data_IF_116726425119
#
_entry.id   IF_116726425119
#
_cell.length_a   1.000
_cell.length_b   1.000
_cell.length_c   1.000
_cell.angle_alpha   90.00
_cell.angle_beta   90.00
_cell.angle_gamma   90.00
#
_symmetry.space_group_name_H-M   'P 1'
#
loop_
_entity.id
_entity.type
_entity.pdbx_description
1 polymer ?
#
# COMPACT_ATOMS: atom_id res chain seq x y z
N UNK A 1 20.25 -21.71 49.75
CA UNK A 1 21.52 -21.95 50.72
C UNK A 1 23.14 -21.60 50.40
N UNK A 2 23.67 -20.82 50.60
CA UNK A 2 23.96 -20.50 52.25
C UNK A 2 24.49 -18.84 51.49
N UNK A 3 24.51 -17.52 52.12
CA UNK A 3 25.36 -16.51 52.80
C UNK A 3 25.76 -15.58 51.93
N UNK A 4 25.51 -14.77 51.80
CA UNK A 4 26.05 -13.47 51.57
C UNK A 4 27.44 -12.98 52.68
N UNK A 5 28.38 -12.10 52.61
CA UNK A 5 29.66 -11.18 53.42
C UNK A 5 30.60 -10.71 52.60
N UNK A 6 30.76 -9.05 51.70
CA UNK A 6 30.81 -8.09 52.53
C UNK A 6 31.97 -7.71 52.61
N UNK A 7 32.47 -7.05 52.38
CA UNK A 7 33.66 -5.68 52.18
C UNK A 7 35.03 -6.16 53.52
N UNK A 8 36.60 -6.03 52.69
CA UNK A 8 37.16 -4.53 53.00
C UNK A 8 38.41 -4.81 54.12
N UNK A 9 39.24 -4.46 53.94
CA UNK A 9 40.33 -3.70 55.00
C UNK A 9 41.62 -4.01 55.88
N UNK A 10 42.52 -3.79 55.23
CA UNK A 10 43.47 -4.58 56.32
C UNK A 10 44.94 -4.15 55.88
N UNK A 11 45.00 -3.11 56.44
CA UNK A 11 46.63 -1.77 56.27
C UNK A 11 47.97 -2.12 57.07
N UNK A 12 48.38 -2.12 56.59
CA UNK A 12 50.16 -1.67 57.01
C UNK A 12 50.70 -2.33 58.40
N UNK A 13 51.52 -3.04 58.55
CA UNK A 13 53.27 -2.77 59.08
C UNK A 13 54.38 -2.59 58.10
N UNK A 14 55.33 -1.69 58.00
CA UNK A 14 56.34 -2.05 57.69
C UNK A 14 57.84 -2.40 59.07
N UNK A 15 58.30 -3.08 58.85
CA UNK A 15 60.08 -3.24 60.04
C UNK A 15 60.88 -2.77 58.97
N UNK A 16 61.30 -1.75 58.92
CA UNK A 16 62.71 -1.28 58.97
C UNK A 16 63.77 -2.14 59.85
N UNK A 17 64.78 -2.78 59.16
CA UNK A 17 65.99 -3.29 60.07
C UNK A 17 67.42 -2.69 59.41
N UNK A 18 68.12 -2.27 60.32
CA UNK A 18 69.13 -1.10 60.09
C UNK A 18 70.45 -1.66 59.02
N UNK A 19 71.15 -0.98 58.42
CA UNK A 19 72.28 -0.75 57.93
C UNK A 19 73.59 -0.56 59.21
N UNK A 20 74.46 -2.03 58.95
CA UNK A 20 75.82 -1.96 59.26
C UNK A 20 76.78 -2.07 58.40
N UNK A 21 77.44 -0.96 58.16
CA UNK A 21 78.38 -1.18 57.07
C UNK A 21 79.72 -1.68 57.44
N UNK A 22 79.70 -2.71 56.24
CA UNK A 22 81.00 -3.02 56.80
C UNK A 22 82.21 -3.18 55.35
N UNK A 23 82.63 -2.35 55.71
CA UNK A 23 84.01 -2.20 54.22
C UNK A 23 85.13 -3.11 54.91
N UNK A 24 85.09 -3.87 53.37
CA UNK A 24 86.55 -4.86 53.05
C UNK A 24 87.07 -4.64 51.81
N UNK A 25 88.29 -3.93 51.69
CA UNK A 25 88.91 -3.38 50.82
C UNK A 25 89.32 -4.93 50.27
N UNK A 26 88.65 -5.70 49.35
CA UNK A 26 89.16 -6.34 48.39
C UNK A 26 89.85 -6.13 46.98
N UNK A 27 90.73 -6.40 46.36
CA UNK A 27 91.95 -6.27 45.50
C UNK A 27 90.99 -6.27 44.16
N UNK A 28 90.49 -5.31 43.01
CA UNK A 28 89.77 -5.97 41.75
C UNK A 28 91.30 -6.98 40.60
N UNK A 29 90.53 -8.22 41.01
CA UNK A 29 90.63 -9.11 39.87
C UNK A 29 90.18 -8.86 38.30
N UNK A 30 90.26 -8.52 37.93
CA UNK A 30 90.61 -7.97 36.58
C UNK A 30 90.47 -9.56 35.79
N UNK A 31 89.23 -10.49 35.58
CA UNK A 31 89.40 -11.92 34.68
C UNK A 31 87.81 -11.85 34.14
N UNK A 32 87.76 -11.99 32.97
CA UNK A 32 87.33 -12.35 32.13
C UNK A 32 85.43 -12.68 31.90
N UNK A 33 85.25 -11.61 30.65
CA UNK A 33 83.97 -11.66 30.48
C UNK A 33 83.81 -12.74 29.68
N UNK A 34 82.86 -13.43 30.58
CA UNK A 34 82.04 -15.06 29.85
C UNK A 34 82.11 -14.86 28.20
N UNK A 35 82.75 -15.29 27.43
CA UNK A 35 82.22 -14.96 25.99
C UNK A 35 81.20 -16.46 25.98
N UNK A 36 79.98 -16.42 26.67
CA UNK A 36 79.47 -17.61 26.53
C UNK A 36 78.70 -17.92 24.87
N UNK A 37 78.92 -18.97 24.73
CA UNK A 37 78.65 -19.32 23.52
C UNK A 37 77.02 -19.14 23.04
N UNK A 38 76.45 -18.46 22.91
CA UNK A 38 74.64 -18.31 23.06
C UNK A 38 74.71 -19.00 21.91
N UNK A 39 73.49 -19.99 22.08
CA UNK A 39 72.63 -20.89 20.93
C UNK A 39 72.25 -19.90 20.43
N UNK A 40 71.57 -20.09 19.07
CA UNK A 40 71.75 -19.12 17.98
C UNK A 40 69.73 -19.05 17.83
N UNK A 41 69.18 -19.70 19.15
CA UNK A 41 68.07 -20.02 19.60
C UNK A 41 67.54 -18.58 20.82
N UNK A 42 68.36 -18.30 21.37
CA UNK A 42 68.94 -17.10 22.62
C UNK A 42 68.63 -16.27 22.01
N UNK A 43 69.76 -15.96 21.02
CA UNK A 43 69.97 -14.51 20.47
C UNK A 43 68.69 -13.69 20.26
N UNK A 44 67.76 -14.02 19.82
CA UNK A 44 66.28 -13.61 19.45
C UNK A 44 65.94 -13.14 20.81
N UNK A 45 65.65 -13.98 22.26
CA UNK A 45 65.46 -13.79 22.68
C UNK A 45 65.76 -12.85 23.91
N UNK A 46 67.05 -12.81 23.52
CA UNK A 46 67.83 -11.40 24.22
C UNK A 46 67.43 -10.32 23.70
N UNK A 47 67.57 -10.17 21.96
CA UNK A 47 67.11 -8.73 21.48
C UNK A 47 65.60 -8.26 21.90
N UNK A 48 64.39 -9.28 22.29
CA UNK A 48 63.10 -8.82 22.38
C UNK A 48 63.52 -8.12 24.05
N UNK A 49 64.21 -8.79 24.42
CA UNK A 49 64.52 -8.14 26.27
C UNK A 49 65.32 -7.26 26.13
N UNK A 50 66.03 -7.00 25.14
CA UNK A 50 66.68 -5.62 25.16
C UNK A 50 65.53 -4.24 24.63
N UNK A 51 64.72 -4.97 23.83
CA UNK A 51 63.63 -4.35 23.42
C UNK A 51 63.13 -3.73 24.39
N UNK A 52 62.44 -4.39 25.10
CA UNK A 52 61.49 -4.38 26.18
C UNK A 52 62.21 -3.54 27.48
N UNK A 53 63.23 -3.35 27.66
CA UNK A 53 63.97 -2.80 28.23
C UNK A 53 64.35 -1.29 27.76
N UNK A 54 64.40 -1.15 26.51
CA UNK A 54 64.47 0.13 25.87
C UNK A 54 62.84 0.71 25.78
N UNK A 55 62.03 0.13 25.92
CA UNK A 55 60.44 0.94 26.29
C UNK A 55 60.28 1.35 27.70
N UNK A 56 60.57 3.14 27.56
CA UNK A 56 60.09 3.67 28.74
C UNK A 56 59.23 4.42 29.47
N UNK A 57 58.46 4.30 28.25
CA UNK A 57 56.75 4.15 28.65
C UNK A 57 56.02 3.89 29.88
N UNK A 58 56.83 2.63 30.30
CA UNK A 58 55.74 1.89 31.76
C UNK A 58 54.58 1.03 31.05
N UNK A 59 54.01 1.21 29.83
CA UNK A 59 52.71 0.75 29.19
C UNK A 59 52.74 -0.59 29.45
N UNK A 60 51.87 -1.49 29.24
CA UNK A 60 51.66 -2.59 29.11
C UNK A 60 52.07 -2.99 27.38
N UNK A 61 52.86 -4.10 27.39
CA UNK A 61 53.12 -4.65 25.49
C UNK A 61 52.01 -4.09 24.51
N UNK A 62 50.55 -4.72 25.46
CA UNK A 62 49.42 -4.50 24.70
C UNK A 62 49.15 -3.36 24.21
N UNK A 63 48.64 -1.86 25.30
CA UNK A 63 48.54 -1.06 25.01
C UNK A 63 49.66 -0.27 24.60
N UNK A 64 51.00 -0.25 24.83
CA UNK A 64 52.11 0.31 23.52
C UNK A 64 51.83 -0.19 22.27
N UNK A 65 51.67 -1.73 21.83
CA UNK A 65 51.69 -1.97 20.06
C UNK A 65 50.09 -1.36 19.62
N UNK A 66 49.29 -0.99 20.47
CA UNK A 66 48.10 -0.39 20.09
C UNK A 66 48.13 1.53 20.25
N UNK A 67 49.07 2.02 20.74
CA UNK A 67 49.53 3.28 20.95
C UNK A 67 50.01 3.88 19.59
N UNK A 68 51.59 2.75 19.34
CA UNK A 68 51.70 2.37 17.88
C UNK A 68 51.23 2.22 16.83
N UNK A 69 50.54 1.34 17.10
CA UNK A 69 49.59 0.93 15.79
C UNK A 69 50.29 -0.52 15.63
N UNK A 70 51.20 -0.90 15.94
CA UNK A 70 52.13 -2.20 15.56
C UNK A 70 50.79 -3.45 15.63
N UNK A 71 51.10 -4.12 14.37
CA UNK A 71 50.20 -5.10 14.52
C UNK A 71 50.70 -6.14 15.75
N UNK A 72 49.93 -6.97 16.34
CA UNK A 72 49.70 -8.11 17.01
C UNK A 72 50.48 -9.18 15.70
N UNK A 73 51.62 -10.25 15.73
CA UNK A 73 51.20 -11.29 14.72
C UNK A 73 50.68 -12.01 15.94
N UNK A 74 49.85 -12.85 15.31
CA UNK A 74 49.48 -14.04 15.68
C UNK A 74 50.61 -15.30 15.74
N UNK A 75 50.43 -16.05 16.85
CA UNK A 75 50.58 -17.48 16.83
C UNK A 75 50.41 -18.18 15.99
N UNK A 76 50.55 -19.40 15.75
CA UNK A 76 50.17 -20.77 14.91
C UNK A 76 48.61 -20.91 15.40
N UNK A 77 48.83 -21.56 17.18
CA UNK A 77 47.75 -21.89 17.67
C UNK A 77 46.71 -20.92 17.91
N UNK A 78 46.55 -19.57 17.96
CA UNK A 78 46.02 -18.62 17.92
C UNK A 78 45.48 -17.90 16.77
N UNK A 79 46.24 -18.42 15.32
CA UNK A 79 45.24 -18.60 14.45
C UNK A 79 44.28 -19.44 13.66
N UNK A 80 44.61 -20.84 14.55
CA UNK A 80 43.42 -21.84 14.58
C UNK A 80 42.22 -21.55 15.27
N UNK A 81 42.91 -21.00 16.74
CA UNK A 81 41.85 -20.71 18.19
C UNK A 81 40.54 -19.57 17.52
N UNK A 82 41.42 -18.80 16.94
CA UNK A 82 40.34 -17.66 16.42
C UNK A 82 39.50 -17.46 15.52
N UNK A 83 38.13 -17.24 15.62
CA UNK A 83 37.09 -17.28 14.28
C UNK A 83 37.99 -15.99 13.30
N UNK A 84 37.44 -16.57 12.04
CA UNK A 84 37.98 -16.36 10.97
C UNK A 84 37.29 -14.35 10.56
N UNK A 85 36.68 -14.20 11.41
CA UNK A 85 36.09 -13.15 11.27
C UNK A 85 37.07 -11.89 12.12
N UNK A 86 37.52 -12.34 13.21
CA UNK A 86 38.73 -11.81 13.79
C UNK A 86 40.11 -11.56 13.34
N UNK A 87 40.10 -12.18 12.37
CA UNK A 87 41.16 -12.35 11.35
C UNK A 87 41.14 -11.67 10.32
N UNK A 88 39.82 -11.80 9.67
CA UNK A 88 39.38 -11.03 8.70
C UNK A 88 39.86 -9.12 9.39
N UNK A 89 39.35 -9.25 10.50
CA UNK A 89 39.40 -7.83 10.95
C UNK A 89 40.93 -7.15 11.04
N UNK A 90 41.88 -8.11 11.72
CA UNK A 90 42.97 -8.00 11.88
C UNK A 90 43.79 -7.28 10.97
N UNK A 91 43.71 -8.27 9.79
CA UNK A 91 44.63 -8.07 8.56
C UNK A 91 43.66 -6.98 7.98
N UNK A 92 42.59 -6.43 7.98
CA UNK A 92 42.32 -5.04 7.90
C UNK A 92 42.70 -4.07 8.30
N UNK A 93 42.24 -4.20 9.68
CA UNK A 93 43.74 -2.93 10.35
C UNK A 93 45.21 -3.15 10.07
N UNK A 94 46.05 -3.67 9.92
CA UNK A 94 47.35 -4.13 9.96
C UNK A 94 47.87 -4.29 8.92
N UNK A 95 46.80 -4.39 7.77
CA UNK A 95 47.51 -5.63 6.95
C UNK A 95 48.01 -6.47 6.99
N UNK A 96 49.18 -6.77 6.03
CA UNK A 96 50.45 -8.14 6.04
C UNK A 96 51.28 -7.68 7.09
N UNK A 97 51.33 -6.58 7.62
CA UNK A 97 52.22 -6.36 8.86
C UNK A 97 51.60 -7.49 10.45
N UNK A 98 49.97 -7.96 9.93
CA UNK A 98 49.62 -9.28 11.24
C UNK A 98 50.09 -10.47 10.93
N UNK A 99 50.27 -10.71 9.82
CA UNK A 99 51.16 -12.12 9.83
C UNK A 99 50.82 -13.01 8.79
N UNK A 100 49.09 -12.59 8.92
CA UNK A 100 47.89 -13.42 8.43
C UNK A 100 48.18 -13.84 6.77
N UNK A 101 47.77 -15.13 6.50
CA UNK A 101 47.69 -15.29 4.33
C UNK A 101 46.49 -14.69 4.38
N UNK A 102 46.63 -13.94 3.22
CA UNK A 102 45.19 -13.77 2.62
C UNK A 102 44.80 -14.55 2.21
N UNK A 103 44.94 -15.78 1.56
CA UNK A 103 44.41 -16.43 0.92
C UNK A 103 43.26 -17.17 1.69
N UNK A 104 43.48 -17.48 2.97
CA UNK A 104 42.24 -17.73 3.84
C UNK A 104 41.15 -17.24 3.99
N UNK A 105 41.59 -15.42 4.00
CA UNK A 105 40.85 -14.53 4.23
C UNK A 105 39.07 -14.91 3.15
N UNK A 106 39.40 -15.72 1.76
CA UNK A 106 38.76 -15.49 0.97
C UNK A 106 37.60 -16.41 1.27
N UNK A 107 36.46 -16.78 0.90
CA UNK A 107 35.27 -17.63 1.22
C UNK A 107 35.75 -18.99 0.58
N UNK A 108 35.46 -19.82 1.48
CA UNK A 108 35.74 -21.30 1.01
C UNK A 108 34.67 -21.30 -0.54
N UNK A 109 35.18 -22.77 -0.99
CA UNK A 109 34.24 -23.59 -2.21
C UNK A 109 33.20 -23.08 -1.61
N UNK A 110 32.97 -24.13 -0.65
CA UNK A 110 31.60 -24.73 0.27
C UNK A 110 30.25 -22.82 0.39
N UNK A 111 31.55 -21.86 1.21
CA UNK A 111 30.90 -20.90 1.58
C UNK A 111 30.06 -19.97 -0.26
N UNK A 112 31.36 -20.27 -0.96
CA UNK A 112 30.67 -19.47 -1.92
C UNK A 112 29.71 -20.49 -3.06
N UNK A 113 29.40 -21.63 -2.69
CA UNK A 113 28.55 -22.36 -3.40
C UNK A 113 26.97 -21.76 -2.45
N UNK A 114 26.83 -21.75 -1.24
CA UNK A 114 25.98 -21.02 -0.81
C UNK A 114 25.70 -19.95 -0.89
N UNK A 115 26.36 -19.11 -0.81
CA UNK A 115 26.20 -17.68 -1.48
C UNK A 115 25.50 -17.50 -2.91
N UNK A 116 25.85 -18.37 -3.89
CA UNK A 116 25.45 -18.44 -4.58
C UNK A 116 23.87 -18.96 -4.75
N UNK A 117 23.62 -20.08 -3.71
CA UNK A 117 22.67 -20.36 -3.96
C UNK A 117 21.49 -19.47 -3.40
N UNK A 118 22.07 -18.21 -2.21
CA UNK A 118 21.12 -17.50 -1.37
C UNK A 118 20.63 -16.52 -2.70
N UNK A 119 21.99 -16.26 -3.53
CA UNK A 119 21.68 -15.02 -4.65
C UNK A 119 20.16 -15.61 -5.58
N UNK A 120 20.76 -16.53 -6.01
CA UNK A 120 19.07 -17.20 -6.65
C UNK A 120 18.52 -17.31 -6.13
N UNK A 121 18.26 -17.79 -4.75
CA UNK A 121 16.66 -17.91 -4.20
C UNK A 121 16.31 -16.56 -3.65
N UNK A 122 16.91 -15.82 -3.02
CA UNK A 122 17.01 -14.60 -2.62
C UNK A 122 16.63 -13.40 -3.89
N UNK A 123 17.10 -13.51 -4.78
CA UNK A 123 17.16 -12.39 -5.94
C UNK A 123 16.95 -13.39 -7.16
N UNK A 124 16.29 -14.16 -7.40
CA UNK A 124 15.76 -14.72 -8.72
C UNK A 124 16.04 -14.16 -9.59
N UNK A 125 15.50 -12.96 -9.77
CA UNK A 125 15.32 -11.75 -11.24
C UNK A 125 17.05 -11.05 -11.81
N UNK A 126 16.94 -10.94 -12.91
CA UNK A 126 18.24 -9.93 -13.06
C UNK A 126 17.52 -8.64 -12.97
N UNK A 127 18.85 -7.38 -13.28
CA UNK A 127 18.01 -6.30 -13.40
C UNK A 127 17.45 -5.89 -14.17
N UNK A 128 17.91 -6.27 -15.50
CA UNK A 128 17.13 -6.21 -16.81
C UNK A 128 15.44 -6.44 -16.76
N UNK A 129 15.15 -7.68 -15.81
CA UNK A 129 14.09 -8.28 -15.57
C UNK A 129 13.31 -7.78 -14.93
N UNK A 130 13.84 -7.27 -13.65
CA UNK A 130 12.78 -6.36 -12.76
C UNK A 130 12.67 -5.00 -13.58
N UNK A 131 13.52 -4.40 -14.24
CA UNK A 131 13.01 -3.22 -15.07
C UNK A 131 11.96 -3.48 -15.82
N UNK A 132 12.57 -4.60 -16.42
CA UNK A 132 10.84 -4.54 -17.47
C UNK A 132 9.51 -5.14 -17.04
N UNK A 133 9.81 -6.11 -15.66
CA UNK A 133 8.45 -6.35 -15.24
C UNK A 133 7.58 -4.80 -15.01
N UNK A 134 8.75 -3.87 -13.84
CA UNK A 134 8.26 -2.23 -13.68
C UNK A 134 7.68 -2.04 -15.11
N UNK A 135 8.20 -1.72 -16.10
CA UNK A 135 7.92 -1.36 -17.24
C UNK A 135 6.10 -1.75 -17.32
N UNK A 136 5.99 -3.55 -17.32
CA UNK A 136 5.39 -4.24 -17.69
C UNK A 136 3.83 -3.54 -16.68
N UNK A 137 4.05 -3.33 -15.61
CA UNK A 137 3.17 -2.87 -14.43
C UNK A 137 2.55 -1.59 -14.72
N UNK A 138 3.60 -0.84 -15.09
CA UNK A 138 3.34 0.79 -15.50
C UNK A 138 2.56 0.74 -16.46
N UNK A 139 2.66 -0.28 -17.81
CA UNK A 139 2.07 -0.12 -18.92
C UNK A 139 0.25 -0.75 -18.58
N UNK A 140 0.21 -1.63 -18.06
CA UNK A 140 -1.01 -2.69 -17.08
C UNK A 140 -2.01 -0.97 -16.76
N UNK A 141 -1.14 -0.80 -15.80
CA UNK A 141 -1.96 0.30 -14.78
C UNK A 141 -2.45 1.39 -15.62
N UNK A 142 -1.53 1.63 -16.66
CA UNK A 142 -1.83 3.02 -17.47
C UNK A 142 -2.63 2.64 -18.44
N UNK A 143 -3.16 1.71 -18.86
CA UNK A 143 -4.28 0.89 -19.77
C UNK A 143 -5.55 1.24 -19.11
N UNK A 144 -5.53 0.58 -17.92
CA UNK A 144 -6.53 -0.03 -16.53
C UNK A 144 -7.17 2.00 -16.51
N UNK A 145 -6.27 2.94 -16.12
CA UNK A 145 -6.73 4.05 -16.06
C UNK A 145 -7.41 4.48 -17.50
N UNK A 146 -6.62 4.44 -18.77
CA UNK A 146 -7.29 4.54 -19.91
C UNK A 146 -8.81 3.97 -20.25
N UNK A 147 -8.99 2.99 -19.80
CA UNK A 147 -10.17 2.18 -19.73
C UNK A 147 -11.21 2.78 -18.91
N UNK A 148 -10.80 3.17 -17.69
CA UNK A 148 -11.41 3.75 -16.74
C UNK A 148 -11.73 5.37 -16.96
N UNK A 149 -11.17 5.90 -17.76
CA UNK A 149 -11.44 7.41 -18.11
C UNK A 149 -12.35 7.12 -19.41
N UNK A 150 -12.41 6.50 -20.27
CA UNK A 150 -13.40 6.19 -21.43
C UNK A 150 -14.74 5.96 -21.01
N UNK A 151 -14.58 4.59 -19.75
CA UNK A 151 -16.09 4.18 -19.39
C UNK A 151 -16.27 5.60 -18.63
N UNK A 152 -15.82 6.65 -17.72
CA UNK A 152 -16.29 7.88 -17.35
C UNK A 152 -16.79 8.70 -17.97
N UNK A 153 -16.09 8.62 -19.65
CA UNK A 153 -16.54 9.92 -20.19
C UNK A 153 -18.04 9.53 -21.17
N UNK A 154 -18.16 8.30 -21.19
CA UNK A 154 -19.12 7.65 -22.02
C UNK A 154 -20.51 7.24 -20.88
N UNK A 155 -20.38 7.64 -19.55
CA UNK A 155 -21.07 7.86 -18.67
C UNK A 155 -21.55 8.99 -18.58
N UNK A 156 -20.79 10.22 -18.22
CA UNK A 156 -20.90 11.59 -17.94
C UNK A 156 -21.72 11.92 -19.44
N UNK A 157 -21.52 11.57 -20.43
CA UNK A 157 -22.35 11.52 -22.16
C UNK A 157 -23.90 11.31 -21.75
N UNK A 158 -23.78 10.24 -21.35
CA UNK A 158 -25.22 10.10 -20.76
C UNK A 158 -26.05 10.35 -20.16
N UNK A 159 -25.34 10.96 -18.84
CA UNK A 159 -25.78 11.80 -17.35
C UNK A 159 -27.08 12.76 -17.77
N UNK A 160 -26.36 13.63 -19.23
CA UNK A 160 -27.36 14.75 -19.04
C UNK A 160 -28.96 14.17 -19.77
N UNK A 161 -28.38 12.97 -20.43
CA UNK A 161 -30.05 12.24 -20.95
C UNK A 161 -31.03 11.77 -19.64
N UNK A 162 -30.38 11.15 -18.87
CA UNK A 162 -30.92 10.53 -17.49
C UNK A 162 -31.27 11.94 -16.63
N UNK A 163 -30.71 12.82 -16.15
CA UNK A 163 -31.11 14.35 -15.54
C UNK A 163 -32.39 14.56 -16.11
N UNK A 164 -32.47 14.88 -17.84
CA UNK A 164 -33.60 14.99 -18.24
C UNK A 164 -34.77 14.26 -18.00
N UNK A 165 -34.66 13.14 -18.33
CA UNK A 165 -35.87 12.24 -18.01
C UNK A 165 -36.49 11.95 -16.99
N UNK A 166 -35.65 12.24 -15.78
CA UNK A 166 -36.09 12.59 -14.34
C UNK A 166 -36.60 13.37 -13.84
N UNK A 167 -36.48 14.57 -14.41
CA UNK A 167 -37.07 15.92 -14.41
C UNK A 167 -38.21 16.00 -14.82
N UNK A 168 -38.14 15.04 -16.02
CA UNK A 168 -39.70 15.36 -16.71
C UNK A 168 -40.42 13.86 -15.97
N UNK A 169 -39.94 13.29 -15.27
CA UNK A 169 -40.86 12.12 -14.39
C UNK A 169 -41.49 12.69 -13.25
N UNK A 170 -40.44 13.75 -12.57
CA UNK A 170 -40.80 14.65 -11.49
C UNK A 170 -41.87 15.66 -11.67
N UNK A 171 -41.65 16.43 -13.27
CA UNK A 171 -42.49 17.22 -13.84
C UNK A 171 -43.94 16.56 -13.81
N UNK A 172 -43.75 15.49 -14.02
CA UNK A 172 -45.58 14.84 -14.79
C UNK A 172 -46.33 14.18 -13.72
N UNK A 173 -45.56 13.17 -12.41
CA UNK A 173 -45.77 13.42 -11.23
C UNK A 173 -46.47 14.77 -10.45
N UNK A 174 -45.72 15.46 -10.33
CA UNK A 174 -46.38 16.74 -9.87
C UNK A 174 -47.35 17.75 -10.80
N UNK A 175 -47.95 17.40 -11.75
CA UNK A 175 -48.82 18.02 -12.25
C UNK A 175 -49.78 16.59 -12.29
N UNK A 176 -49.75 15.73 -12.38
CA UNK A 176 -50.86 15.05 -11.68
C UNK A 176 -50.60 14.78 -10.39
N UNK A 177 -50.42 15.17 -9.39
CA UNK A 177 -50.72 14.99 -8.03
C UNK A 177 -51.10 16.45 -8.17
N UNK A 178 -50.80 17.96 -8.65
CA UNK A 178 -51.70 18.91 -8.74
C UNK A 178 -53.13 19.16 -9.19
N UNK A 179 -53.18 18.21 -10.42
CA UNK A 179 -54.63 18.17 -11.22
C UNK A 179 -55.55 17.54 -10.34
N UNK A 180 -54.92 15.95 -9.71
CA UNK A 180 -55.77 15.36 -8.75
C UNK A 180 -56.33 16.11 -7.31
N UNK A 181 -55.50 17.33 -7.16
CA UNK A 181 -55.62 18.03 -5.44
C UNK A 181 -57.05 18.70 -6.26
N UNK A 182 -56.83 19.54 -7.31
CA UNK A 182 -57.72 20.54 -8.11
C UNK A 182 -59.44 20.04 -8.17
N UNK A 183 -59.09 18.03 -8.79
CA UNK A 183 -60.04 17.67 -8.78
C UNK A 183 -60.66 17.66 -7.69
N UNK A 184 -59.86 17.14 -6.84
CA UNK A 184 -60.47 16.66 -5.18
C UNK A 184 -61.48 17.81 -4.61
N UNK A 185 -60.46 19.06 -4.78
CA UNK A 185 -61.10 20.48 -4.15
C UNK A 185 -62.26 20.92 -4.80
N UNK A 186 -62.52 20.87 -6.45
CA UNK A 186 -63.75 20.86 -7.10
C UNK A 186 -64.89 20.03 -6.46
N UNK A 187 -64.40 19.12 -6.18
CA UNK A 187 -65.73 18.10 -5.70
C UNK A 187 -66.01 18.69 -4.34
N UNK A 188 -65.19 18.60 -3.47
CA UNK A 188 -65.94 19.20 -2.45
C UNK A 188 -65.99 20.43 -2.60
N UNK A 189 -66.16 21.21 -3.20
CA UNK A 189 -66.82 22.84 -3.47
C UNK A 189 -68.28 22.55 -3.42
N UNK A 190 -68.23 21.71 -4.98
CA UNK A 190 -69.75 21.31 -5.93
C UNK A 190 -70.17 20.94 -4.18
N UNK A 191 -70.16 19.61 -3.43
CA UNK A 191 -70.53 19.49 -2.33
C UNK A 191 -70.90 20.26 -1.54
N UNK A 192 -70.64 21.06 -1.00
CA UNK A 192 -70.28 22.04 -0.33
C UNK A 192 -71.76 22.88 -0.47
N UNK A 193 -71.91 23.31 -2.06
CA UNK A 193 -72.35 24.35 -2.44
C UNK A 193 -74.18 23.41 -2.42
N UNK A 194 -74.09 22.37 -2.18
CA UNK A 194 -75.41 21.17 -2.02
C UNK A 194 -75.72 21.42 -0.68
N UNK A 195 -74.94 21.36 0.29
CA UNK A 195 -75.14 21.13 1.56
C UNK A 195 -75.73 22.83 2.54
N UNK A 196 -75.24 23.87 1.69
CA UNK A 196 -75.51 24.93 1.94
C UNK A 196 -74.54 25.72 3.09
N UNK A 197 -74.06 24.86 4.05
CA UNK A 197 -73.00 25.16 5.35
C UNK A 197 -71.56 24.37 5.38
N UNK A 198 -70.40 25.16 5.86
CA UNK A 198 -68.91 24.47 5.94
C UNK A 198 -69.33 23.35 6.85
N UNK A 199 -69.55 22.19 6.44
CA UNK A 199 -69.25 21.03 6.99
C UNK A 199 -67.85 20.65 6.47
N UNK A 200 -67.27 19.36 7.37
CA UNK A 200 -65.36 18.92 7.29
C UNK A 200 -65.81 17.79 6.73
N UNK A 201 -64.67 17.38 6.18
CA UNK A 201 -65.24 16.42 4.66
C UNK A 201 -64.82 14.63 5.25
N UNK A 202 -64.54 15.06 7.00
CA UNK A 202 -64.50 13.81 7.17
C UNK A 202 -65.86 13.11 7.96
N UNK A 203 -67.16 14.02 8.00
CA UNK A 203 -68.50 13.84 8.84
C UNK A 203 -68.80 12.74 7.67
N UNK A 204 -70.24 11.97 8.29
CA UNK A 204 -70.68 11.06 7.31
C UNK A 204 -72.23 11.46 6.67
N UNK A 205 -72.55 12.61 6.95
CA UNK A 205 -73.35 13.67 5.83
C UNK A 205 -72.40 13.96 4.77
N UNK A 206 -71.33 14.32 4.55
CA UNK A 206 -70.10 14.69 3.82
C UNK A 206 -69.72 13.59 3.06
N UNK A 207 -69.60 12.56 3.67
CA UNK A 207 -69.80 10.94 2.64
C UNK A 207 -70.90 10.65 1.84
N UNK A 208 -71.70 10.59 2.59
CA UNK A 208 -72.90 10.19 1.71
C UNK A 208 -73.69 11.23 0.13
N UNK A 209 -73.20 12.67 0.55
CA UNK A 209 -73.85 13.41 -0.25
C UNK A 209 -72.29 13.55 -1.23
N UNK A 210 -71.45 13.13 -1.30
CA UNK A 210 -70.02 12.65 -2.38
C UNK A 210 -70.34 11.52 -2.75
N UNK A 211 -70.99 10.24 -2.47
CA UNK A 211 -71.39 9.36 -2.69
C UNK A 211 -71.81 9.60 -3.98
N UNK A 212 -73.41 10.10 -3.45
CA UNK A 212 -74.55 10.14 -4.53
C UNK A 212 -74.00 11.33 -5.50
N UNK A 213 -72.81 12.03 -5.62
CA UNK A 213 -72.06 12.71 -6.98
C UNK A 213 -72.00 11.73 -7.58
N UNK A 214 -71.25 10.93 -6.90
CA UNK A 214 -70.19 10.02 -7.88
C UNK A 214 -70.63 9.14 -8.20
N UNK A 215 -71.89 8.62 -7.97
CA UNK A 215 -72.91 8.24 -8.96
C UNK A 215 -73.58 9.11 -9.61
N UNK A 216 -73.81 9.89 -9.84
CA UNK A 216 -74.35 10.72 -10.45
C UNK A 216 -73.47 10.69 -11.79
N UNK A 217 -72.33 11.28 -11.64
CA UNK A 217 -71.20 11.53 -12.38
C UNK A 217 -70.83 10.52 -13.30
N UNK A 218 -70.80 8.99 -12.72
CA UNK A 218 -70.55 7.69 -12.92
C UNK A 218 -71.23 7.48 -14.00
N UNK A 219 -73.36 7.74 -13.89
CA UNK A 219 -74.08 7.41 -14.65
C UNK A 219 -74.02 8.60 -16.01
N UNK A 220 -73.15 9.72 -15.98
CA UNK A 220 -73.63 10.59 -16.63
C UNK A 220 -72.16 10.50 -17.95
N UNK A 221 -71.26 10.19 -17.29
CA UNK A 221 -70.27 9.51 -17.97
C UNK A 221 -69.84 8.39 -19.05
N UNK A 222 -70.54 7.36 -18.40
CA UNK A 222 -71.41 5.91 -19.16
C UNK A 222 -72.53 6.41 -20.05
N UNK A 223 -73.19 7.32 -20.14
CA UNK A 223 -73.93 7.79 -21.08
C UNK A 223 -73.43 8.56 -22.39
N UNK A 224 -72.33 9.43 -21.89
CA UNK A 224 -71.81 10.43 -22.74
C UNK A 224 -70.90 9.31 -23.50
N UNK A 225 -69.96 8.28 -22.82
CA UNK A 225 -69.34 7.04 -23.71
C UNK A 225 -70.05 6.44 -24.44
N UNK A 226 -72.00 5.96 -24.34
CA UNK A 226 -72.26 5.46 -25.14
C UNK A 226 -72.68 6.02 -26.47
N UNK A 227 -72.88 7.55 -26.34
CA UNK A 227 -73.31 8.32 -27.15
C UNK A 227 -71.56 8.43 -28.04
N UNK A 228 -70.62 8.77 -27.79
CA UNK A 228 -69.43 8.67 -28.07
C UNK A 228 -69.14 7.89 -29.21
N UNK A 229 -69.80 6.78 -28.38
CA UNK A 229 -69.47 5.38 -29.02
C UNK A 229 -70.25 5.07 -30.71
N UNK A 230 -71.47 5.95 -30.44
CA UNK A 230 -72.28 6.04 -31.67
C UNK A 230 -72.14 7.12 -32.21
N UNK A 231 -71.49 8.14 -31.94
CA UNK A 231 -71.24 8.95 -32.81
C UNK A 231 -69.45 8.65 -33.59
N UNK A 232 -69.04 7.91 -33.11
CA UNK A 232 -67.34 7.24 -33.67
C UNK A 232 -68.33 6.34 -34.92
N UNK A 233 -69.51 5.60 -34.57
CA UNK A 233 -69.88 4.26 -35.39
C UNK A 233 -70.20 5.33 -36.57
N UNK A 234 -71.24 6.17 -36.70
CA UNK A 234 -71.85 7.21 -37.48
C UNK A 234 -70.90 7.50 -38.15
N UNK A 235 -69.81 7.91 -37.77
CA UNK A 235 -68.48 8.79 -38.49
C UNK A 235 -68.12 7.51 -39.45
N UNK A 236 -67.59 6.57 -38.64
CA UNK A 236 -66.85 5.43 -39.51
C UNK A 236 -67.96 5.11 -40.47
N UNK A 237 -69.73 5.29 -40.36
CA UNK A 237 -70.02 4.57 -41.56
C UNK A 237 -70.71 5.82 -42.61
N UNK A 238 -70.29 6.92 -42.06
CA UNK A 238 -70.27 7.81 -43.25
C UNK A 238 -68.93 8.07 -43.79
N UNK A 239 -67.61 7.79 -43.15
CA UNK A 239 -66.32 7.52 -44.23
C UNK A 239 -66.31 6.45 -44.99
N UNK A 240 -67.42 5.35 -44.86
CA UNK A 240 -67.21 3.79 -45.33
C UNK A 240 -68.16 4.43 -46.50
N UNK A 241 -69.29 4.91 -46.35
CA UNK A 241 -70.20 5.65 -47.42
C UNK A 241 -69.71 6.79 -48.92
N UNK A 242 -69.18 7.72 -47.94
CA UNK A 242 -68.16 8.30 -49.23
C UNK A 242 -66.97 7.81 -49.83
N UNK A 243 -66.47 6.73 -49.20
CA UNK A 243 -65.35 6.34 -50.22
C UNK A 243 -66.00 5.05 -51.44
N UNK A 244 -67.56 4.76 -50.84
CA UNK A 244 -68.19 4.45 -51.88
C UNK A 244 -68.53 4.86 -53.10
N UNK A 245 -69.04 6.27 -53.23
CA UNK A 245 -69.08 7.19 -53.83
C UNK A 245 -67.91 7.83 -54.66
N UNK A 246 -66.75 7.67 -54.23
CA UNK A 246 -65.15 7.81 -54.76
C UNK A 246 -64.90 6.79 -55.82
N UNK A 247 -65.56 5.41 -55.64
CA UNK A 247 -64.77 4.35 -56.51
C UNK A 247 -65.84 4.25 -57.80
N UNK A 248 -67.10 4.80 -57.37
CA UNK A 248 -67.69 4.73 -58.74
C UNK A 248 -68.11 5.76 -59.84
N UNK A 249 -67.36 6.82 -59.31
CA UNK A 249 -67.20 7.72 -59.91
C UNK A 249 -66.05 7.47 -61.18
N UNK A 250 -65.01 6.80 -60.87
CA UNK A 250 -63.48 6.20 -62.00
C UNK A 250 -63.58 5.30 -62.76
N UNK A 251 -65.39 4.63 -62.88
CA UNK A 251 -65.63 3.76 -63.88
C UNK A 251 -66.24 4.58 -65.24
N UNK A 252 -66.67 5.19 -65.37
CA UNK A 252 -67.71 6.12 -66.22
C UNK A 252 -67.00 7.15 -67.34
N UNK A 253 -65.62 7.26 -67.11
CA UNK A 253 -65.12 8.09 -68.11
C UNK A 253 -63.81 7.11 -68.40
N UNK A 254 -63.98 6.26 -69.75
CA UNK A 254 -62.72 6.31 -70.82
C UNK A 254 -63.34 6.29 -72.04
N UNK A 255 -62.64 8.10 -72.59
CA UNK A 255 -63.06 8.23 -73.97
C UNK A 255 -62.33 7.72 -74.59
N UNK A 256 -62.35 6.46 -75.61
CA UNK A 256 -61.92 6.36 -76.96
C UNK A 256 -61.26 7.08 -77.85
N UNK A 257 -60.25 6.67 -78.24
CA UNK A 257 -59.32 8.02 -78.87
C UNK A 257 -59.20 6.90 -80.01
N UNK A 258 -59.75 6.46 -81.37
CA UNK A 258 -58.85 6.36 -82.67
C UNK A 258 -58.24 7.49 -83.33
N UNK A 259 -56.95 7.35 -83.95
CA UNK A 259 -56.55 7.39 -84.84
C UNK A 259 -54.82 8.11 -84.76
N UNK A 260 -54.47 7.32 -85.54
CA UNK A 260 -52.90 7.44 -86.29
C UNK A 260 -51.73 6.25 -85.66
#
# INVERSE_FOLDING_TARGET
MTLYRVLQTGFRKGSRRPSTHRCVWSQQTTTDLPTEVVDYDDKSQYEDIIEKKRNKSRLNTRHFQEFHKLSRQLTEDEEQAFRLSYQRKLYGLHGAASGINPAKLWPSMEEMNWNKEYERVSCPNSIHEMINKAIKLKEEEQRMLKQRQEDLVHKVAKLEGWKKEVRQRIEKQEKEAQEAKGKKERLIEEVRQILGYRIDPRDERFKEALLQKEQAERKASKAAKKLERQQRMIEKLKKAASNETDAKTTHENKPSEDSL
#
